data_IF_770759598407
#
_entry.id   IF_770759598407
#
_cell.length_a   1.000
_cell.length_b   1.000
_cell.length_c   1.000
_cell.angle_alpha   90.00
_cell.angle_beta   90.00
_cell.angle_gamma   90.00
#
_symmetry.space_group_name_H-M   'P 1'
#
loop_
_entity.id
_entity.type
_entity.pdbx_description
1 polymer ?
#
# COMPACT_ATOMS: atom_id res chain seq x y z
N UNK A 1 -19.35 39.04 -30.57
CA UNK A 1 -21.09 38.62 -31.23
C UNK A 1 -21.48 37.49 -30.38
N UNK A 2 -22.05 37.84 -29.45
CA UNK A 2 -22.57 36.89 -28.19
C UNK A 2 -23.80 36.14 -28.89
N UNK A 3 -23.68 34.62 -27.89
CA UNK A 3 -25.05 34.07 -27.93
C UNK A 3 -25.08 33.63 -26.23
N UNK A 4 -25.75 34.24 -25.97
CA UNK A 4 -25.99 33.15 -24.27
C UNK A 4 -26.99 31.93 -24.73
N UNK A 5 -26.94 30.88 -24.48
CA UNK A 5 -28.34 30.08 -24.19
C UNK A 5 -28.33 29.67 -22.83
N UNK A 6 -29.43 29.71 -22.48
CA UNK A 6 -30.10 29.75 -21.13
C UNK A 6 -30.52 28.29 -21.26
N UNK A 7 -30.30 27.78 -20.24
CA UNK A 7 -30.99 26.57 -19.97
C UNK A 7 -31.69 26.24 -18.75
N UNK A 8 -33.50 26.06 -18.76
CA UNK A 8 -34.29 26.38 -17.89
C UNK A 8 -34.42 25.29 -16.85
N UNK A 9 -34.43 25.25 -15.54
CA UNK A 9 -34.65 24.13 -14.35
C UNK A 9 -35.78 23.83 -14.54
N UNK A 10 -36.76 22.52 -14.15
CA UNK A 10 -37.66 21.85 -14.03
C UNK A 10 -37.15 21.39 -12.70
N UNK A 11 -37.84 21.72 -12.05
CA UNK A 11 -38.53 21.18 -10.35
C UNK A 11 -39.57 20.52 -10.76
N UNK A 12 -39.44 18.52 -10.40
CA UNK A 12 -40.44 17.86 -10.22
C UNK A 12 -40.64 17.75 -8.78
N UNK A 13 -41.44 17.89 -8.06
CA UNK A 13 -41.68 17.51 -6.66
C UNK A 13 -42.34 15.85 -6.68
N UNK A 14 -41.34 14.78 -6.05
CA UNK A 14 -42.47 13.60 -5.62
C UNK A 14 -42.49 13.62 -4.35
N UNK A 15 -43.64 13.74 -3.94
CA UNK A 15 -44.36 13.49 -2.34
C UNK A 15 -44.85 11.85 -2.71
N UNK A 16 -44.23 11.30 -1.32
CA UNK A 16 -44.40 9.61 -1.14
C UNK A 16 -44.33 8.71 -0.37
N UNK A 17 -44.96 9.05 0.89
CA UNK A 17 -45.45 7.48 1.73
C UNK A 17 -44.14 7.55 2.31
N UNK A 18 -44.04 7.51 4.15
CA UNK A 18 -43.41 7.00 4.76
C UNK A 18 -44.24 5.68 5.02
N UNK A 19 -43.81 4.21 5.08
CA UNK A 19 -44.52 2.88 5.58
C UNK A 19 -43.25 3.02 6.87
N UNK A 20 -44.02 2.98 8.16
CA UNK A 20 -42.81 2.22 9.23
C UNK A 20 -43.53 0.72 8.85
N UNK A 21 -42.46 0.28 9.04
CA UNK A 21 -42.08 -1.46 9.65
C UNK A 21 -41.45 -1.33 10.93
N UNK A 22 -41.95 -1.86 11.92
CA UNK A 22 -41.42 -2.57 13.22
C UNK A 22 -41.17 -3.45 13.34
N UNK A 23 -39.52 -4.11 13.05
CA UNK A 23 -39.41 -5.70 13.64
C UNK A 23 -38.81 -5.51 14.53
N UNK A 24 -39.32 -6.22 15.48
CA UNK A 24 -38.88 -6.58 17.32
C UNK A 24 -37.36 -7.24 16.54
N UNK A 25 -37.07 -6.69 17.94
CA UNK A 25 -35.37 -7.13 18.30
C UNK A 25 -35.62 -8.93 18.85
N UNK A 26 -34.94 -9.94 18.44
CA UNK A 26 -34.78 -10.82 18.75
C UNK A 26 -33.29 -11.03 19.25
N UNK A 27 -33.22 -11.20 20.70
CA UNK A 27 -32.07 -11.70 21.64
C UNK A 27 -31.40 -12.80 20.99
N UNK A 28 -30.51 -12.67 20.55
CA UNK A 28 -29.48 -13.67 19.83
C UNK A 28 -28.26 -14.06 20.79
N UNK A 29 -28.54 -15.24 21.68
CA UNK A 29 -28.01 -15.51 22.77
C UNK A 29 -26.27 -15.59 22.47
N UNK A 30 -25.96 -15.12 23.80
CA UNK A 30 -24.33 -14.64 24.18
C UNK A 30 -23.74 -16.39 23.92
N UNK A 31 -22.96 -16.47 22.73
CA UNK A 31 -21.78 -17.50 22.82
C UNK A 31 -20.96 -17.76 23.72
N UNK A 32 -20.90 -18.71 24.31
CA UNK A 32 -20.09 -19.15 25.85
C UNK A 32 -18.21 -19.72 24.78
N UNK A 33 -17.56 -19.07 24.78
CA UNK A 33 -16.18 -19.30 24.49
C UNK A 33 -15.87 -20.59 25.00
N UNK A 34 -15.80 -21.16 23.85
CA UNK A 34 -15.81 -22.54 23.53
C UNK A 34 -14.23 -23.04 24.34
N UNK A 35 -14.49 -24.33 25.34
CA UNK A 35 -13.57 -24.58 25.73
C UNK A 35 -13.21 -25.79 24.50
N UNK A 36 -11.48 -25.90 24.46
CA UNK A 36 -11.03 -26.78 23.85
C UNK A 36 -10.96 -28.17 24.76
N UNK A 37 -11.31 -29.20 24.11
CA UNK A 37 -12.15 -30.52 24.94
C UNK A 37 -10.63 -31.31 25.31
N UNK A 38 -10.62 -31.67 26.23
CA UNK A 38 -9.87 -32.30 26.90
C UNK A 38 -9.41 -33.59 26.28
N UNK A 39 -9.99 -34.11 24.79
CA UNK A 39 -9.43 -35.29 24.29
C UNK A 39 -10.16 -35.18 22.50
N UNK A 40 -10.08 -33.42 22.33
CA UNK A 40 -10.69 -32.99 20.97
C UNK A 40 -9.11 -33.15 20.18
N UNK A 41 -8.78 -33.28 19.10
CA UNK A 41 -8.32 -32.66 17.91
C UNK A 41 -8.60 -31.23 17.91
N UNK A 42 -7.60 -30.37 18.55
CA UNK A 42 -7.96 -28.82 18.68
C UNK A 42 -8.53 -28.56 17.78
N UNK A 43 -9.61 -28.10 17.25
CA UNK A 43 -10.43 -27.53 16.31
C UNK A 43 -9.76 -27.09 15.36
N UNK A 44 -9.91 -27.35 13.56
CA UNK A 44 -9.29 -26.73 12.84
C UNK A 44 -9.18 -25.35 13.00
N UNK A 45 -10.17 -24.78 13.76
CA UNK A 45 -10.27 -23.09 13.53
C UNK A 45 -11.09 -22.74 15.61
N UNK A 46 -10.23 -23.26 16.14
CA UNK A 46 -10.14 -23.12 17.41
C UNK A 46 -9.28 -22.59 18.53
N UNK A 47 -9.69 -21.27 18.90
CA UNK A 47 -8.87 -20.46 19.98
C UNK A 47 -9.47 -20.85 21.30
N UNK A 48 -7.80 -21.45 21.65
CA UNK A 48 -7.91 -21.50 23.51
C UNK A 48 -8.11 -20.45 24.25
N UNK A 49 -9.09 -20.64 24.98
CA UNK A 49 -9.24 -19.48 25.74
C UNK A 49 -8.58 -19.39 26.89
N UNK A 50 -8.30 -17.56 27.40
CA UNK A 50 -7.05 -17.68 28.27
C UNK A 50 -6.71 -18.60 29.35
N UNK A 51 -7.07 -19.70 29.62
CA UNK A 51 -6.56 -20.77 30.36
C UNK A 51 -7.03 -21.95 30.29
N UNK A 52 -7.32 -22.44 29.02
CA UNK A 52 -7.71 -23.98 28.15
C UNK A 52 -6.03 -24.11 28.30
N UNK A 53 -6.13 -25.32 28.49
CA UNK A 53 -4.80 -26.07 28.19
C UNK A 53 -5.22 -27.08 26.60
N UNK A 54 -4.68 -26.43 25.72
CA UNK A 54 -4.61 -27.59 24.28
C UNK A 54 -4.70 -29.13 24.41
N UNK A 55 -5.24 -29.56 24.95
CA UNK A 55 -5.70 -31.04 25.21
C UNK A 55 -4.28 -31.96 25.18
N UNK A 56 -4.10 -32.74 26.41
CA UNK A 56 -3.05 -33.62 26.46
C UNK A 56 -3.31 -34.59 25.81
N UNK A 57 -3.61 -35.06 24.93
CA UNK A 57 -3.45 -35.92 24.20
C UNK A 57 -4.02 -35.61 22.57
N UNK A 58 -3.86 -34.22 22.39
CA UNK A 58 -4.62 -33.99 20.64
C UNK A 58 -3.28 -34.07 19.93
N UNK A 59 -3.45 -34.22 18.60
CA UNK A 59 -2.49 -33.30 17.73
C UNK A 59 -3.17 -31.78 18.17
N UNK A 60 -2.50 -30.87 17.56
CA UNK A 60 -2.83 -29.45 17.69
C UNK A 60 -3.17 -29.24 16.04
N UNK A 61 -4.94 -28.74 15.91
CA UNK A 61 -5.14 -28.60 14.97
C UNK A 61 -4.10 -27.74 13.73
N UNK A 62 -4.34 -27.68 12.80
CA UNK A 62 -3.42 -27.21 11.60
C UNK A 62 -3.51 -25.52 11.61
N UNK A 63 -4.42 -25.00 12.65
CA UNK A 63 -4.79 -23.62 12.94
C UNK A 63 -5.46 -23.27 14.17
N UNK A 64 -4.71 -23.67 15.28
CA UNK A 64 -5.04 -23.58 16.65
C UNK A 64 -4.12 -22.86 17.29
N UNK A 65 -4.31 -21.61 18.05
CA UNK A 65 -3.62 -20.67 18.75
C UNK A 65 -3.80 -21.59 20.03
N UNK A 66 -2.51 -21.77 20.78
CA UNK A 66 -2.75 -22.09 22.37
C UNK A 66 -2.87 -20.81 23.33
N UNK A 67 -3.40 -21.21 23.92
CA UNK A 67 -4.26 -20.02 24.97
C UNK A 67 -3.03 -19.49 25.85
N UNK A 68 -3.31 -18.34 26.68
CA UNK A 68 -2.22 -17.55 27.31
C UNK A 68 -1.45 -18.45 28.26
N UNK A 69 -2.17 -18.83 28.68
CA UNK A 69 -1.18 -20.32 29.75
C UNK A 69 -1.94 -21.62 29.89
N UNK A 70 -1.57 -21.80 28.30
CA UNK A 70 -2.01 -23.38 27.92
C UNK A 70 -0.60 -24.26 27.43
N UNK A 71 -0.19 -25.17 28.37
CA UNK A 71 0.46 -26.18 27.71
C UNK A 71 0.08 -26.88 26.39
N UNK A 72 0.92 -26.56 25.48
CA UNK A 72 0.59 -27.14 23.88
C UNK A 72 1.23 -28.80 24.49
N UNK A 73 0.52 -29.77 23.90
CA UNK A 73 -0.03 -30.82 24.74
C UNK A 73 1.20 -31.65 24.50
N UNK A 74 1.54 -32.18 25.86
CA UNK A 74 2.54 -33.24 26.12
C UNK A 74 3.23 -34.33 25.36
N UNK A 75 2.03 -34.66 24.24
CA UNK A 75 2.00 -35.81 23.25
C UNK A 75 1.81 -35.66 21.91
N UNK A 76 1.75 -34.24 21.57
CA UNK A 76 0.80 -33.69 20.17
C UNK A 76 1.94 -33.50 19.20
N UNK A 77 1.83 -33.79 18.14
CA UNK A 77 2.43 -32.92 17.06
C UNK A 77 2.27 -31.21 16.91
N UNK A 78 2.72 -30.60 17.25
CA UNK A 78 2.25 -28.91 16.93
C UNK A 78 1.68 -29.18 15.46
N UNK A 79 0.54 -28.54 15.28
CA UNK A 79 -0.15 -28.27 14.19
C UNK A 79 0.79 -27.70 13.21
N UNK A 80 0.69 -27.74 11.78
CA UNK A 80 1.90 -26.93 11.12
C UNK A 80 1.85 -25.32 10.97
N UNK A 81 0.35 -24.83 11.86
CA UNK A 81 0.11 -23.04 11.78
C UNK A 81 -0.24 -23.11 13.45
N UNK A 82 0.39 -23.75 13.90
CA UNK A 82 0.14 -23.70 15.48
C UNK A 82 1.06 -22.25 16.28
N UNK A 83 0.12 -21.35 16.74
CA UNK A 83 1.48 -20.25 17.69
C UNK A 83 1.25 -20.80 18.90
N UNK A 84 2.33 -21.18 19.63
CA UNK A 84 2.22 -21.71 21.26
C UNK A 84 2.13 -20.31 21.92
N UNK A 85 0.63 -20.49 22.96
CA UNK A 85 0.84 -19.37 24.18
C UNK A 85 2.23 -19.19 24.39
N UNK A 86 1.97 -17.36 25.14
CA UNK A 86 2.52 -16.61 26.05
C UNK A 86 3.47 -17.76 26.90
N UNK A 87 2.89 -18.36 27.43
CA UNK A 87 3.39 -19.37 28.81
C UNK A 87 3.35 -21.15 28.77
N UNK A 88 3.11 -21.04 27.35
CA UNK A 88 3.16 -22.80 26.99
C UNK A 88 4.34 -23.22 27.01
N UNK A 89 4.84 -24.36 27.70
CA UNK A 89 5.94 -25.01 27.37
C UNK A 89 5.33 -25.87 25.92
N UNK A 90 6.70 -26.20 25.04
CA UNK A 90 6.29 -25.81 23.56
C UNK A 90 6.49 -28.11 24.15
N UNK A 91 5.41 -29.07 23.35
CA UNK A 91 5.76 -30.47 24.43
C UNK A 91 7.00 -30.96 24.29
N UNK A 92 7.29 -31.47 25.02
CA UNK A 92 8.51 -32.38 24.99
C UNK A 92 9.34 -33.37 24.60
N UNK A 93 7.93 -33.82 23.18
CA UNK A 93 8.12 -35.14 22.60
C UNK A 93 7.42 -34.34 21.07
N UNK A 94 6.84 -33.59 21.16
CA UNK A 94 6.58 -33.04 19.67
C UNK A 94 7.39 -32.53 18.98
N UNK A 95 7.34 -33.21 17.47
CA UNK A 95 8.15 -32.26 16.03
C UNK A 95 7.39 -30.90 16.72
N UNK A 96 8.40 -29.55 16.57
CA UNK A 96 7.55 -28.75 16.03
C UNK A 96 6.93 -28.34 14.64
N UNK A 97 5.95 -28.02 14.15
CA UNK A 97 5.68 -27.87 13.09
C UNK A 97 6.35 -26.95 12.05
N UNK A 98 6.31 -27.12 10.66
CA UNK A 98 7.39 -26.24 9.58
C UNK A 98 6.77 -24.67 9.96
N UNK A 99 5.98 -24.38 10.51
CA UNK A 99 5.76 -22.85 10.71
C UNK A 99 5.46 -22.38 11.61
N UNK A 100 5.84 -23.07 12.89
CA UNK A 100 5.47 -22.78 14.47
C UNK A 100 6.29 -21.36 14.59
N UNK A 101 5.65 -20.71 15.23
CA UNK A 101 6.45 -19.34 15.99
C UNK A 101 6.41 -19.55 17.40
N UNK A 102 7.64 -19.92 18.23
CA UNK A 102 7.85 -20.42 19.25
C UNK A 102 7.40 -19.12 20.32
N UNK A 103 6.68 -19.11 21.32
CA UNK A 103 5.91 -18.29 22.19
C UNK A 103 7.43 -17.35 22.70
N UNK A 104 7.07 -16.33 23.29
CA UNK A 104 8.50 -15.07 23.48
C UNK A 104 8.83 -16.06 25.19
N UNK A 105 8.41 -17.03 25.42
CA UNK A 105 8.83 -16.88 27.14
C UNK A 105 8.65 -18.63 26.90
N UNK A 106 8.46 -19.65 25.81
CA UNK A 106 8.11 -20.96 25.01
C UNK A 106 9.84 -21.08 24.89
N UNK A 107 10.48 -22.31 25.89
CA UNK A 107 12.02 -22.77 25.64
C UNK A 107 11.61 -23.00 24.26
N UNK A 108 12.43 -22.93 23.05
CA UNK A 108 12.30 -24.00 21.82
C UNK A 108 12.85 -25.05 22.33
N UNK A 109 11.91 -26.32 22.11
CA UNK A 109 12.14 -27.81 22.41
C UNK A 109 13.32 -27.93 21.94
N UNK A 110 14.39 -28.22 23.08
CA UNK A 110 15.93 -28.61 22.78
C UNK A 110 16.04 -29.10 21.18
N UNK A 111 15.28 -30.32 20.61
CA UNK A 111 15.16 -31.23 19.61
C UNK A 111 14.95 -30.80 18.19
N UNK A 112 14.13 -29.22 18.27
CA UNK A 112 13.63 -28.79 16.99
C UNK A 112 14.37 -28.61 16.29
N UNK A 113 14.68 -29.30 15.09
CA UNK A 113 15.29 -28.67 13.41
C UNK A 113 14.37 -27.28 13.14
N UNK A 114 14.99 -26.47 12.63
CA UNK A 114 14.56 -25.45 12.04
C UNK A 114 15.06 -26.04 10.88
N UNK A 115 13.75 -26.05 9.99
CA UNK A 115 13.80 -26.27 8.85
C UNK A 115 14.41 -25.49 7.65
N UNK A 116 15.59 -25.42 7.24
CA UNK A 116 16.51 -25.11 5.79
C UNK A 116 16.17 -25.37 4.78
N UNK A 117 15.06 -24.60 4.37
CA UNK A 117 14.36 -24.60 2.87
C UNK A 117 13.77 -23.12 2.99
N UNK A 118 14.91 -22.09 2.33
CA UNK A 118 14.22 -21.22 2.04
C UNK A 118 15.77 -20.69 1.30
N UNK A 119 15.80 -21.04 -0.15
CA UNK A 119 17.01 -20.73 -0.64
C UNK A 119 16.03 -19.39 -1.58
N UNK A 120 16.82 -18.17 -1.34
CA UNK A 120 17.11 -17.01 -1.69
C UNK A 120 18.08 -16.40 -1.19
N UNK A 121 19.60 -15.70 -1.53
CA UNK A 121 20.15 -15.31 -0.71
C UNK A 121 19.78 -14.06 -0.42
N UNK A 122 19.04 -13.26 0.79
CA UNK A 122 19.15 -12.48 1.33
C UNK A 122 20.04 -12.02 2.34
N UNK A 123 21.04 -11.33 2.45
CA UNK A 123 22.02 -11.28 3.48
C UNK A 123 21.11 -11.40 5.29
N UNK A 124 21.38 -12.01 5.77
CA UNK A 124 20.75 -12.00 7.24
C UNK A 124 20.75 -10.74 7.78
N UNK A 125 19.40 -10.36 7.43
CA UNK A 125 19.15 -8.76 8.45
C UNK A 125 18.57 -8.94 10.01
N UNK A 126 19.40 -8.63 10.91
CA UNK A 126 18.92 -8.70 11.83
C UNK A 126 17.47 -8.47 12.26
N UNK A 127 16.71 -8.87 12.94
CA UNK A 127 15.42 -8.56 13.42
C UNK A 127 15.45 -7.78 14.49
N UNK A 128 15.73 -6.50 13.78
CA UNK A 128 15.74 -5.39 14.66
C UNK A 128 14.77 -4.17 13.62
N UNK A 129 14.30 -3.73 14.33
CA UNK A 129 13.03 -2.46 13.89
C UNK A 129 14.07 -1.11 13.71
N UNK A 130 14.26 -1.03 12.26
CA UNK A 130 15.14 0.23 11.92
C UNK A 130 14.08 1.60 12.40
N UNK A 131 14.43 2.52 13.01
CA UNK A 131 13.42 4.13 12.56
C UNK A 131 13.58 4.78 11.80
N UNK A 132 12.35 5.17 10.94
CA UNK A 132 12.49 6.19 10.40
C UNK A 132 13.83 7.46 10.76
N UNK A 133 14.74 7.04 9.80
CA UNK A 133 15.95 8.52 9.71
C UNK A 133 15.28 9.95 9.38
N UNK A 134 15.89 11.30 10.17
CA UNK A 134 15.62 12.02 9.74
C UNK A 134 16.24 13.02 8.93
N UNK A 135 17.34 12.07 8.00
CA UNK A 135 18.00 12.65 7.30
C UNK A 135 18.13 11.57 6.12
N UNK A 136 18.28 11.12 5.12
CA UNK A 136 17.82 10.20 4.30
C UNK A 136 19.16 10.43 2.90
N UNK A 137 19.66 9.70 2.63
CA UNK A 137 20.78 9.26 1.81
C UNK A 137 20.40 8.08 0.73
N UNK A 138 20.35 8.37 -0.57
CA UNK A 138 20.12 7.58 -1.91
C UNK A 138 20.99 7.20 -2.67
N UNK A 139 21.16 6.52 -3.52
CA UNK A 139 21.74 5.90 -4.46
C UNK A 139 20.87 5.55 -5.50
N UNK A 140 20.75 6.41 -6.54
CA UNK A 140 20.15 6.08 -7.79
C UNK A 140 20.32 5.12 -8.99
N UNK A 141 19.81 4.31 -9.57
CA UNK A 141 19.87 3.70 -10.52
C UNK A 141 19.71 4.35 -11.89
N UNK A 142 21.03 4.25 -13.26
CA UNK A 142 20.00 5.06 -14.19
C UNK A 142 18.78 4.50 -15.02
N UNK A 143 18.11 5.14 -15.97
CA UNK A 143 17.13 5.12 -16.09
C UNK A 143 16.53 3.56 -16.36
N UNK A 144 15.79 3.25 -15.77
CA UNK A 144 15.08 1.16 -15.84
C UNK A 144 14.31 0.99 -16.91
N UNK A 145 13.88 2.18 -17.69
CA UNK A 145 12.86 1.90 -18.82
C UNK A 145 12.92 2.65 -20.17
N UNK A 146 12.51 2.81 -21.30
CA UNK A 146 12.36 3.48 -22.17
C UNK A 146 10.93 2.81 -22.28
N UNK A 147 9.86 4.01 -23.07
CA UNK A 147 8.97 4.58 -23.45
C UNK A 147 9.33 3.48 -25.07
N UNK A 148 7.41 2.67 -24.71
CA UNK A 148 7.36 1.81 -26.25
C UNK A 148 7.11 3.10 -27.46
N UNK A 149 7.21 2.37 -28.72
CA UNK A 149 7.42 2.91 -29.59
C UNK A 149 5.75 3.83 -29.28
N UNK A 150 5.87 4.84 -29.74
CA UNK A 150 4.56 5.76 -30.14
C UNK A 150 4.36 6.41 -28.46
N UNK A 151 5.28 6.21 -27.18
CA UNK A 151 5.04 7.09 -26.54
C UNK A 151 6.27 8.07 -26.38
N UNK A 152 6.25 9.16 -25.41
CA UNK A 152 7.27 10.01 -24.70
C UNK A 152 7.20 9.55 -23.48
N UNK A 153 6.50 9.40 -22.59
CA UNK A 153 6.55 9.21 -21.19
C UNK A 153 6.32 7.81 -20.64
N UNK A 154 6.86 7.58 -19.39
CA UNK A 154 6.64 6.82 -18.35
C UNK A 154 6.25 7.31 -17.09
N UNK A 155 4.97 7.35 -16.49
CA UNK A 155 5.32 8.07 -15.16
C UNK A 155 4.13 7.92 -14.21
N UNK A 156 4.23 8.71 -12.57
CA UNK A 156 3.06 8.65 -12.11
C UNK A 156 2.95 6.84 -11.47
N UNK A 157 4.39 6.37 -10.98
CA UNK A 157 4.21 5.04 -10.68
C UNK A 157 3.36 4.18 -9.88
N UNK A 158 3.17 3.10 -9.28
CA UNK A 158 2.38 2.53 -8.41
C UNK A 158 2.90 1.35 -8.31
N UNK A 159 3.33 0.54 -7.72
CA UNK A 159 4.63 -1.01 -7.53
C UNK A 159 4.37 -1.23 -6.51
N UNK A 160 3.58 -2.94 -6.49
CA UNK A 160 3.69 -3.94 -6.02
C UNK A 160 4.03 -5.01 -5.77
N UNK A 161 4.63 -5.67 -5.02
CA UNK A 161 4.97 -7.21 -5.19
C UNK A 161 3.85 -8.23 -5.20
N UNK A 162 3.71 -8.85 -5.77
CA UNK A 162 3.04 -9.99 -5.50
C UNK A 162 3.32 -11.27 -6.61
N UNK A 163 3.55 -12.45 -6.01
CA UNK A 163 3.63 -13.59 -6.49
C UNK A 163 5.33 -13.68 -6.91
N UNK A 164 5.87 -13.12 -6.20
CA UNK A 164 7.03 -12.64 -6.61
C UNK A 164 7.77 -11.90 -7.94
N UNK A 165 6.67 -11.41 -8.36
CA UNK A 165 7.30 -10.18 -9.35
C UNK A 165 6.79 -9.05 -8.78
N UNK A 166 6.97 -7.83 -9.67
CA UNK A 166 6.76 -6.82 -9.37
C UNK A 166 5.80 -6.24 -10.37
N UNK A 167 4.46 -5.97 -9.85
CA UNK A 167 3.56 -5.13 -10.84
C UNK A 167 3.64 -3.47 -10.51
N UNK A 168 3.59 -3.23 -12.22
CA UNK A 168 4.19 -1.46 -11.99
C UNK A 168 2.90 -1.09 -12.91
N UNK A 169 1.85 -0.28 -12.16
CA UNK A 169 0.81 0.66 -12.92
C UNK A 169 1.61 1.92 -13.23
N UNK A 170 1.28 2.67 -14.33
CA UNK A 170 1.64 3.66 -14.59
C UNK A 170 1.26 4.58 -15.40
N UNK A 171 1.25 6.37 -15.90
CA UNK A 171 0.71 6.72 -16.43
C UNK A 171 1.41 6.89 -17.94
N UNK A 172 0.97 7.04 -18.76
CA UNK A 172 2.09 7.27 -20.26
C UNK A 172 1.46 8.75 -20.95
N UNK A 173 2.50 8.62 -21.63
CA UNK A 173 2.05 10.50 -22.79
C UNK A 173 2.46 9.76 -24.03
N UNK A 174 1.97 9.81 -24.90
CA UNK A 174 1.89 9.61 -26.59
C UNK A 174 2.27 10.74 -27.06
N UNK A 175 2.96 10.30 -28.50
CA UNK A 175 3.57 11.71 -29.48
C UNK A 175 2.71 12.61 -29.50
N UNK A 176 1.17 12.53 -29.10
CA UNK A 176 0.59 13.80 -29.43
C UNK A 176 -0.10 14.48 -28.46
N UNK A 177 0.54 14.11 -26.83
CA UNK A 177 0.67 14.83 -25.86
C UNK A 177 -0.39 14.30 -25.22
N UNK A 178 -1.13 12.85 -25.41
CA UNK A 178 -2.33 12.53 -25.21
C UNK A 178 -1.89 11.37 -24.06
N UNK A 179 -2.52 11.52 -22.53
CA UNK A 179 -2.50 11.06 -21.45
C UNK A 179 -3.39 9.52 -21.48
N UNK A 180 -2.64 8.31 -21.13
CA UNK A 180 -2.86 7.11 -21.15
C UNK A 180 -2.17 6.26 -19.72
N UNK A 181 -2.97 5.21 -19.14
CA UNK A 181 -2.25 4.26 -18.75
C UNK A 181 -1.56 2.92 -19.05
N UNK A 182 -0.80 2.23 -18.64
CA UNK A 182 0.27 1.07 -19.16
C UNK A 182 0.55 0.71 -17.67
N UNK A 183 0.27 -1.07 -17.70
CA UNK A 183 1.14 -1.72 -16.79
C UNK A 183 2.13 -2.98 -16.99
N UNK A 184 2.98 -3.24 -16.44
CA UNK A 184 4.17 -4.05 -16.52
C UNK A 184 4.38 -4.86 -15.44
N UNK A 185 5.14 -6.55 -16.07
CA UNK A 185 5.00 -7.19 -14.51
C UNK A 185 7.03 -7.74 -15.33
N UNK A 186 7.17 -8.00 -14.32
CA UNK A 186 9.23 -8.42 -14.42
C UNK A 186 9.32 -9.27 -12.80
N UNK A 187 10.20 -9.76 -12.57
CA UNK A 187 10.47 -10.50 -11.39
C UNK A 187 12.16 -9.31 -10.88
N UNK A 188 13.01 -9.16 -10.96
CA UNK A 188 13.73 -8.04 -11.10
C UNK A 188 13.99 -6.29 -11.49
N UNK A 189 14.29 -5.64 -10.69
CA UNK A 189 14.16 -4.59 -11.57
C UNK A 189 15.09 -4.55 -12.84
N UNK A 190 16.59 -5.16 -12.97
CA UNK A 190 16.66 -4.79 -14.39
C UNK A 190 15.95 -5.32 -15.65
N UNK A 191 15.16 -5.90 -15.65
CA UNK A 191 13.96 -6.63 -16.12
C UNK A 191 12.89 -5.73 -16.97
N UNK A 192 12.51 -4.52 -15.73
CA UNK A 192 11.72 -3.59 -16.42
C UNK A 192 12.16 -3.30 -17.76
N UNK A 193 13.56 -2.65 -18.25
CA UNK A 193 13.67 -2.54 -19.49
C UNK A 193 13.09 -3.32 -20.94
N UNK A 194 13.34 -4.47 -20.51
CA UNK A 194 12.34 -5.03 -21.82
C UNK A 194 11.11 -5.83 -21.15
N UNK A 195 10.67 -5.09 -20.13
CA UNK A 195 9.16 -5.87 -19.94
C UNK A 195 7.45 -5.18 -20.91
N UNK A 196 7.30 -5.90 -21.24
CA UNK A 196 6.03 -5.34 -22.02
C UNK A 196 5.34 -4.00 -21.33
N UNK A 197 5.05 -3.38 -22.11
CA UNK A 197 4.46 -1.96 -21.68
C UNK A 197 3.23 -2.78 -22.42
N UNK A 198 1.80 -2.94 -21.35
CA UNK A 198 0.46 -3.06 -21.96
C UNK A 198 -0.30 -2.21 -21.42
N UNK A 199 -0.67 -0.97 -22.73
CA UNK A 199 -1.68 -0.24 -22.82
C UNK A 199 -3.14 -0.90 -21.74
N UNK A 200 -3.87 0.19 -21.00
CA UNK A 200 -4.81 -0.02 -19.90
C UNK A 200 -5.86 0.79 -21.06
N UNK A 201 -6.60 -0.80 -21.30
CA UNK A 201 -7.98 -0.04 -22.20
C UNK A 201 -8.73 1.05 -21.91
N UNK A 202 -9.00 1.65 -20.52
CA UNK A 202 -9.68 2.73 -19.57
C UNK A 202 -8.96 3.91 -19.31
N UNK A 203 -7.74 3.93 -19.74
CA UNK A 203 -6.74 4.96 -19.09
C UNK A 203 -5.91 4.86 -18.04
N UNK A 204 -6.35 5.59 -16.57
CA UNK A 204 -5.50 4.95 -15.71
C UNK A 204 -4.57 6.17 -15.71
N UNK A 205 -4.18 7.70 -15.24
CA UNK A 205 -3.80 8.33 -15.39
C UNK A 205 -3.23 8.36 -13.66
N UNK A 206 -2.03 8.68 -13.11
CA UNK A 206 -1.39 8.40 -11.66
C UNK A 206 -2.39 7.51 -10.92
N UNK A 207 -1.94 6.20 -11.59
CA UNK A 207 -2.75 4.80 -10.64
C UNK A 207 -2.00 4.62 -9.12
N UNK A 208 -2.93 4.39 -8.42
CA UNK A 208 -2.54 3.65 -7.03
C UNK A 208 -3.13 2.38 -7.27
N UNK A 209 -2.42 1.11 -7.01
CA UNK A 209 -2.87 -0.33 -6.89
C UNK A 209 -2.91 -0.70 -5.72
N UNK A 210 -3.96 -1.06 -5.12
CA UNK A 210 -3.58 -2.20 -3.63
C UNK A 210 -4.30 -3.60 -3.49
N UNK A 211 -3.92 -4.32 -2.92
CA UNK A 211 -4.84 -5.85 -2.46
C UNK A 211 -6.01 -5.09 -1.41
N UNK A 212 -7.22 -4.65 -1.48
CA UNK A 212 -8.22 -4.79 -0.45
C UNK A 212 -8.21 -6.02 0.44
N UNK A 213 -7.51 -6.99 1.43
CA UNK A 213 -7.71 -7.98 1.69
C UNK A 213 -8.97 -7.99 2.52
N UNK A 214 -9.85 -7.14 2.94
CA UNK A 214 -10.98 -7.91 3.63
C UNK A 214 -11.86 -8.10 2.27
N UNK A 215 -12.10 -7.89 1.38
CA UNK A 215 -12.92 -8.50 0.18
C UNK A 215 -11.91 -9.00 -0.59
N UNK A 216 -10.95 -9.30 -0.54
CA UNK A 216 -10.24 -10.37 -1.32
C UNK A 216 -10.30 -9.53 -2.48
N UNK A 217 -10.19 -8.74 -2.97
CA UNK A 217 -9.84 -8.12 -4.21
C UNK A 217 -8.86 -6.78 -4.35
N UNK A 218 -8.52 -7.41 -5.74
CA UNK A 218 -7.31 -5.98 -6.20
C UNK A 218 -8.50 -4.44 -6.48
N UNK A 219 -7.95 -3.08 -6.43
CA UNK A 219 -8.27 -1.99 -6.42
C UNK A 219 -7.45 -0.98 -6.85
N UNK A 220 -7.57 -0.78 -8.49
CA UNK A 220 -6.95 -0.26 -8.99
C UNK A 220 -7.77 1.22 -9.03
N UNK A 221 -6.76 2.64 -8.45
CA UNK A 221 -7.35 3.58 -8.32
C UNK A 221 -6.86 4.43 -9.03
N UNK A 222 -6.87 5.89 -9.72
CA UNK A 222 -6.77 6.52 -10.99
C UNK A 222 -7.15 7.95 -11.10
N UNK A 223 -7.27 9.12 -11.60
CA UNK A 223 -7.38 9.74 -11.75
C UNK A 223 -8.02 10.19 -13.60
N UNK A 224 -9.37 11.06 -13.86
CA UNK A 224 -9.25 11.65 -15.34
C UNK A 224 -9.86 10.45 -15.90
N UNK A 225 -10.63 9.73 -15.16
CA UNK A 225 -11.81 8.65 -15.28
C UNK A 225 -12.74 9.33 -15.54
N UNK A 226 -14.42 8.62 -15.70
CA UNK A 226 -15.52 9.32 -15.61
C UNK A 226 -15.69 10.56 -13.98
N UNK A 227 -14.71 10.21 -12.99
CA UNK A 227 -14.77 10.86 -12.11
C UNK A 227 -13.58 11.66 -11.86
N UNK A 228 -13.18 12.41 -10.93
CA UNK A 228 -12.08 13.17 -10.74
C UNK A 228 -10.94 11.73 -10.28
N UNK A 229 -11.72 11.27 -9.18
CA UNK A 229 -10.71 9.93 -9.26
C UNK A 229 -11.92 8.35 -9.01
N UNK A 230 -11.42 7.52 -10.05
CA UNK A 230 -11.86 6.90 -10.37
C UNK A 230 -11.85 5.39 -9.85
N UNK A 231 -12.43 3.94 -9.52
CA UNK A 231 -11.71 2.85 -8.86
C UNK A 231 -12.28 1.72 -10.15
N UNK A 232 -11.42 0.57 -10.20
CA UNK A 232 -11.51 -0.35 -10.72
C UNK A 232 -11.45 -1.55 -10.09
N UNK A 233 -11.87 -3.03 -10.13
CA UNK A 233 -11.57 -4.24 -8.82
C UNK A 233 -11.38 -5.17 -9.97
N UNK A 234 -10.21 -5.78 -9.59
CA UNK A 234 -10.28 -7.10 -10.18
C UNK A 234 -9.70 -8.51 -9.33
N UNK A 235 -9.79 -9.96 -9.78
CA UNK A 235 -8.97 -10.55 -9.04
C UNK A 235 -7.71 -11.15 -9.42
N UNK A 236 -7.26 -10.67 -10.80
CA UNK A 236 -5.84 -10.38 -10.98
C UNK A 236 -5.37 -9.21 -11.16
N UNK A 237 -4.49 -8.86 -11.03
CA UNK A 237 -3.96 -7.60 -11.37
C UNK A 237 -2.97 -7.91 -12.46
N UNK A 238 -2.64 -9.12 -12.77
CA UNK A 238 -1.14 -9.00 -14.07
C UNK A 238 -2.03 -9.19 -15.12
N UNK A 239 -3.08 -8.34 -15.23
CA UNK A 239 -3.68 -8.10 -16.08
C UNK A 239 -4.48 -7.33 -16.66
N UNK A 240 -3.91 -6.38 -17.83
CA UNK A 240 -4.93 -5.14 -18.07
C UNK A 240 -5.97 -5.02 -18.31
N UNK A 241 -6.72 -6.26 -18.70
CA UNK A 241 -7.90 -6.66 -18.70
C UNK A 241 -8.66 -7.15 -18.34
N UNK A 242 -8.30 -7.50 -16.83
CA UNK A 242 -9.08 -8.05 -16.09
C UNK A 242 -9.94 -7.14 -14.80
N UNK A 243 -10.14 -5.69 -15.28
CA UNK A 243 -10.74 -5.09 -14.61
C UNK A 243 -11.98 -4.56 -14.84
N UNK A 244 -13.08 -4.51 -13.77
CA UNK A 244 -14.23 -4.20 -13.24
C UNK A 244 -15.16 -3.17 -13.14
N UNK A 245 -15.34 -2.16 -13.90
CA UNK A 245 -15.57 -0.73 -13.61
C UNK A 245 -15.90 -0.05 -14.58
N UNK A 246 -16.36 1.61 -14.58
CA UNK A 246 -15.04 2.56 -13.76
C UNK A 246 -16.18 2.60 -12.61
N UNK A 247 -16.16 2.83 -11.79
CA UNK A 247 -16.81 3.22 -10.27
C UNK A 247 -16.00 4.56 -9.85
N UNK A 248 -17.03 5.27 -9.35
CA UNK A 248 -16.52 6.26 -8.15
C UNK A 248 -15.95 5.89 -6.88
N UNK A 249 -14.74 6.71 -7.32
CA UNK A 249 -13.38 6.58 -6.00
C UNK A 249 -14.03 8.41 -5.00
N UNK A 250 -13.93 9.31 -6.09
CA UNK A 250 -14.57 10.80 -5.83
C UNK A 250 -14.78 11.81 -6.86
N UNK A 251 -15.41 12.74 -6.51
CA UNK A 251 -15.68 13.59 -7.43
C UNK A 251 -15.53 15.26 -6.44
N UNK A 252 -14.62 16.04 -7.21
CA UNK A 252 -13.91 17.64 -6.59
C UNK A 252 -13.00 17.69 -7.22
N UNK A 253 -12.67 19.37 -6.65
CA UNK A 253 -10.87 19.45 -7.16
C UNK A 253 -9.94 18.44 -6.73
N UNK A 254 -9.18 17.99 -7.11
CA UNK A 254 -7.83 16.87 -6.78
C UNK A 254 -7.66 16.57 -8.04
N UNK A 255 -6.23 15.71 -7.38
CA UNK A 255 -5.13 14.95 -8.23
C UNK A 255 -4.51 14.08 -6.94
N UNK A 256 -4.00 13.43 -7.96
CA UNK A 256 -2.87 12.44 -7.47
C UNK A 256 -3.33 11.65 -5.87
N UNK A 257 -3.67 10.56 -6.07
CA UNK A 257 -4.78 9.88 -5.02
C UNK A 257 -3.61 8.86 -4.20
N UNK A 258 -4.05 8.78 -3.24
CA UNK A 258 -3.21 7.35 -2.62
C UNK A 258 -4.40 7.18 -1.58
N UNK A 259 -5.06 5.49 -1.22
CA UNK A 259 -5.55 5.12 -0.37
C UNK A 259 -4.94 4.58 0.84
N UNK A 260 -4.73 4.52 1.92
CA UNK A 260 -4.32 3.66 3.17
C UNK A 260 -5.89 3.90 4.28
N UNK A 261 -5.78 2.74 4.73
CA UNK A 261 -6.18 2.06 5.54
C UNK A 261 -5.69 1.47 6.88
N UNK A 262 -6.66 1.62 8.11
CA UNK A 262 -5.92 0.98 9.39
C UNK A 262 -6.92 -0.33 9.57
N UNK A 263 -7.15 -0.54 10.58
CA UNK A 263 -8.03 -1.89 11.41
C UNK A 263 -9.73 -1.25 11.10
N UNK A 264 -10.22 -0.04 10.93
CA UNK A 264 -11.25 0.11 11.09
C UNK A 264 -11.86 1.71 9.71
N UNK A 265 -10.49 2.38 9.71
CA UNK A 265 -10.69 3.27 9.03
C UNK A 265 -10.20 3.23 7.66
N UNK A 266 -10.60 3.60 6.21
CA UNK A 266 -9.93 3.75 4.99
C UNK A 266 -9.79 5.03 4.78
N UNK A 267 -8.53 5.73 4.84
CA UNK A 267 -8.17 7.52 4.30
C UNK A 267 -8.07 7.48 2.93
N UNK A 268 -8.92 8.33 2.11
CA UNK A 268 -8.03 8.80 0.73
C UNK A 268 -7.42 10.17 1.33
N UNK A 269 -6.53 10.26 0.62
CA UNK A 269 -5.09 11.78 0.37
C UNK A 269 -5.00 11.98 -0.77
N UNK A 270 -4.94 13.38 -1.00
CA UNK A 270 -4.73 13.94 -2.79
C UNK A 270 -4.26 15.63 -2.06
N UNK A 271 -3.34 15.64 -3.39
CA UNK A 271 -2.85 17.06 -3.41
C UNK A 271 -4.70 18.07 -4.76
N UNK A 272 -4.37 19.41 -4.45
CA UNK A 272 -5.28 20.10 -5.39
C UNK A 272 -4.60 20.59 -5.91
N UNK A 273 -3.02 20.96 -6.39
CA UNK A 273 -2.26 21.63 -7.27
C UNK A 273 -2.33 22.89 -6.60
N UNK A 274 -2.65 23.39 -5.63
CA UNK A 274 -3.00 24.95 -5.14
C UNK A 274 -2.28 25.23 -3.69
N UNK A 275 -1.06 24.19 -3.14
CA UNK A 275 -0.55 24.10 -2.22
C UNK A 275 -1.28 23.56 -0.51
N UNK A 276 -2.42 22.93 -0.66
CA UNK A 276 -3.13 22.15 -0.04
C UNK A 276 -3.21 20.34 0.22
N UNK A 277 -2.87 19.89 0.91
CA UNK A 277 -3.13 18.45 0.77
C UNK A 277 -4.76 18.03 1.73
N UNK A 278 -5.22 17.12 0.93
CA UNK A 278 -6.51 16.98 1.88
C UNK A 278 -7.07 15.32 2.11
N UNK A 279 -8.21 15.21 3.29
CA UNK A 279 -8.25 13.70 3.33
C UNK A 279 -9.46 13.78 3.47
N UNK A 280 -10.08 12.50 3.06
CA UNK A 280 -11.61 12.11 2.90
C UNK A 280 -11.15 10.87 4.11
N UNK A 281 -12.40 10.04 4.64
CA UNK A 281 -12.41 8.23 5.33
C UNK A 281 -13.78 8.25 4.91
N UNK A 282 -13.51 6.67 5.21
CA UNK A 282 -14.61 5.95 4.87
C UNK A 282 -14.83 4.65 6.02
N UNK A 283 -15.65 4.30 6.90
CA UNK A 283 -15.26 2.46 7.33
C UNK A 283 -14.72 1.76 6.96
N UNK A 284 -13.89 1.08 6.93
CA UNK A 284 -13.52 0.12 5.69
C UNK A 284 -13.93 -0.86 5.39
N UNK A 285 -15.50 -1.03 6.01
CA UNK A 285 -16.01 -1.69 6.00
C UNK A 285 -17.03 -1.67 4.54
N UNK A 286 -16.91 -0.33 4.40
CA UNK A 286 -17.83 0.33 2.97
C UNK A 286 -16.61 0.52 1.83
N UNK A 287 -15.19 0.30 2.21
CA UNK A 287 -14.83 0.45 1.25
C UNK A 287 -14.28 -0.74 0.35
N UNK A 288 -13.96 -0.93 -1.08
CA UNK A 288 -14.19 0.20 -1.77
C UNK A 288 -15.90 0.84 -1.93
N UNK A 289 -15.68 2.35 -2.39
CA UNK A 289 -16.57 3.03 -2.33
C UNK A 289 -16.44 4.54 -2.45
N UNK A 290 -17.54 5.13 -2.72
CA UNK A 290 -17.49 6.76 -3.03
C UNK A 290 -17.27 7.49 -1.34
N UNK A 291 -15.99 8.16 -1.93
CA UNK A 291 -15.39 8.99 -0.32
C UNK A 291 -16.34 10.63 -0.59
N UNK A 292 -16.65 10.54 0.66
CA UNK A 292 -17.17 12.25 0.55
C UNK A 292 -16.41 12.97 1.54
N UNK A 293 -17.15 14.38 1.62
CA UNK A 293 -16.28 15.55 2.76
C UNK A 293 -14.97 15.37 3.06
N UNK A 294 -13.94 15.47 1.99
CA UNK A 294 -12.70 15.77 2.17
C UNK A 294 -12.49 17.28 2.73
N UNK A 295 -11.24 17.36 3.72
CA UNK A 295 -10.90 18.21 3.99
C UNK A 295 -9.59 18.78 4.12
N UNK A 296 -8.98 20.15 3.93
CA UNK A 296 -7.78 20.68 4.03
C UNK A 296 -7.01 20.04 5.25
N UNK A 297 -6.08 19.42 5.36
CA UNK A 297 -5.14 18.18 6.44
C UNK A 297 -4.05 19.41 6.63
N UNK A 298 -3.31 20.12 5.50
CA UNK A 298 -2.06 20.78 5.30
C UNK A 298 -2.32 21.75 4.28
N UNK A 299 -1.54 22.91 4.47
CA UNK A 299 -1.46 24.23 3.90
C UNK A 299 -0.47 24.77 3.75
N UNK A 300 0.43 24.89 2.57
CA UNK A 300 1.59 25.61 1.99
C UNK A 300 1.67 26.28 1.24
N UNK A 301 2.63 27.18 0.15
CA UNK A 301 2.72 27.23 -0.81
C UNK A 301 2.31 26.41 -1.57
N UNK A 302 2.44 26.64 -2.80
CA UNK A 302 2.05 25.47 -3.94
C UNK A 302 3.37 24.80 -4.59
N UNK A 303 4.41 25.60 -4.45
CA UNK A 303 5.58 24.85 -4.60
C UNK A 303 5.92 23.67 -3.22
N UNK A 304 5.84 24.46 -2.27
CA UNK A 304 5.92 23.22 -1.21
C UNK A 304 4.75 22.20 -1.32
N UNK A 305 3.74 21.99 -1.08
CA UNK A 305 2.54 21.05 -1.04
C UNK A 305 2.32 20.97 -2.40
N UNK A 306 2.74 20.36 -3.31
CA UNK A 306 2.65 20.49 -5.08
C UNK A 306 1.70 19.28 -5.91
N UNK A 307 2.68 18.25 -5.33
CA UNK A 307 1.47 16.94 -5.94
C UNK A 307 1.74 15.19 -5.45
N UNK A 308 2.04 14.25 -5.88
CA UNK A 308 1.99 12.88 -5.71
C UNK A 308 1.88 12.93 -4.48
N UNK A 309 0.86 13.00 -4.02
CA UNK A 309 0.61 12.61 -2.42
C UNK A 309 0.52 10.71 -2.22
N UNK A 310 1.69 10.42 -1.34
CA UNK A 310 1.80 9.16 -1.22
C UNK A 310 1.65 9.03 0.53
N UNK A 311 0.95 8.28 1.35
CA UNK A 311 0.98 7.57 2.67
C UNK A 311 1.19 6.46 2.46
N UNK A 312 2.23 5.85 3.53
CA UNK A 312 2.36 4.65 4.46
C UNK A 312 2.46 4.16 6.08
N UNK A 313 2.07 2.97 6.14
CA UNK A 313 2.31 2.53 7.55
C UNK A 313 3.70 2.29 7.42
N UNK A 314 4.61 2.42 8.99
CA UNK A 314 6.42 2.18 8.64
C UNK A 314 5.78 0.75 9.58
N UNK A 315 6.36 -0.32 9.25
CA UNK A 315 6.57 -1.43 10.06
C UNK A 315 7.24 -1.41 10.94
N UNK A 316 6.90 -1.79 11.73
CA UNK A 316 7.33 -2.12 13.04
C UNK A 316 7.24 -0.92 14.20
N UNK A 317 6.60 0.54 13.74
CA UNK A 317 6.12 1.41 14.89
C UNK A 317 4.59 1.85 14.25
N UNK A 318 4.08 2.62 15.82
CA UNK A 318 3.11 3.17 15.66
C UNK A 318 3.15 4.38 14.94
N UNK A 319 3.52 4.44 13.46
CA UNK A 319 4.04 5.60 12.57
C UNK A 319 3.65 5.38 11.35
N UNK A 320 2.88 6.43 10.29
CA UNK A 320 2.68 7.06 8.95
C UNK A 320 4.28 7.45 8.79
N UNK A 321 4.11 7.51 7.71
CA UNK A 321 5.00 8.46 6.74
C UNK A 321 4.23 8.73 5.61
N UNK A 322 3.79 10.22 5.21
CA UNK A 322 3.57 10.92 3.97
C UNK A 322 4.36 11.45 3.40
N UNK A 323 4.42 11.34 1.92
CA UNK A 323 5.37 12.14 0.96
C UNK A 323 4.44 12.74 0.13
N UNK A 324 5.25 14.17 -0.32
CA UNK A 324 4.59 14.97 -1.06
C UNK A 324 5.31 15.81 -1.95
N UNK A 325 5.60 15.83 -2.90
CA UNK A 325 6.24 16.27 -3.88
C UNK A 325 6.17 17.46 -4.37
N UNK A 326 7.53 18.46 -3.88
CA UNK A 326 7.65 20.25 -4.04
C UNK A 326 8.45 20.28 -5.33
N UNK A 327 8.65 21.70 -5.59
CA UNK A 327 9.04 22.44 -6.69
C UNK A 327 10.21 22.92 -6.51
N UNK A 328 11.23 22.62 -6.30
CA UNK A 328 12.37 23.07 -5.70
C UNK A 328 13.16 24.28 -6.47
N UNK A 329 14.24 25.18 -6.00
CA UNK A 329 15.07 25.50 -6.95
C UNK A 329 15.84 25.14 -7.88
N UNK A 330 16.48 24.12 -7.66
CA UNK A 330 17.15 22.48 -8.58
C UNK A 330 16.73 21.50 -8.80
N UNK A 331 15.27 21.64 -9.39
CA UNK A 331 14.21 19.90 -9.60
C UNK A 331 13.16 20.05 -8.64
N UNK A 332 12.69 18.97 -9.40
CA UNK A 332 11.67 18.38 -8.27
C UNK A 332 11.92 17.69 -7.05
N UNK A 333 11.39 17.51 -5.80
CA UNK A 333 12.11 16.71 -4.62
C UNK A 333 10.87 16.39 -4.04
N UNK A 334 11.13 15.55 -2.83
CA UNK A 334 9.84 14.50 -2.07
C UNK A 334 10.20 15.48 -0.72
N UNK A 335 8.92 15.83 -0.02
CA UNK A 335 8.70 16.45 1.28
C UNK A 335 8.13 15.18 2.21
N UNK A 336 9.02 14.78 3.22
CA UNK A 336 7.99 13.78 4.05
C UNK A 336 7.88 14.63 5.46
N UNK A 337 6.50 14.12 6.03
CA UNK A 337 5.54 14.16 7.19
C UNK A 337 5.67 12.74 7.89
N UNK A 338 5.87 12.76 9.40
CA UNK A 338 4.69 11.67 10.20
C UNK A 338 3.42 12.27 10.87
N UNK A 339 2.95 10.80 10.92
CA UNK A 339 1.84 10.99 11.83
C UNK A 339 2.17 9.44 13.29
N UNK A 340 0.68 9.54 14.03
CA UNK A 340 0.89 8.16 14.57
C UNK A 340 -0.64 8.17 14.25
N UNK A 341 -1.04 8.33 13.71
CA UNK A 341 -3.04 8.87 13.47
C UNK A 341 -3.00 8.83 12.20
N UNK A 342 -3.84 8.17 11.04
CA UNK A 342 -3.99 8.86 9.79
C UNK A 342 -5.17 10.29 10.45
N UNK A 343 -6.26 9.85 10.95
CA UNK A 343 -7.16 11.13 11.36
C UNK A 343 -6.12 12.22 11.76
N UNK A 344 -4.87 12.01 12.16
CA UNK A 344 -4.47 13.06 13.09
C UNK A 344 -3.63 14.06 12.29
N UNK A 345 -2.68 14.68 13.03
CA UNK A 345 -2.01 16.02 12.41
C UNK A 345 -0.74 15.39 12.48
N UNK A 346 -0.01 16.03 10.69
CA UNK A 346 0.86 15.20 10.47
C UNK A 346 2.17 16.43 10.84
N UNK A 347 3.95 15.82 10.81
CA UNK A 347 4.79 16.66 11.78
C UNK A 347 5.78 16.49 10.42
N UNK A 348 6.41 17.35 10.36
CA UNK A 348 7.26 17.89 9.14
C UNK A 348 8.96 16.29 9.65
N UNK A 349 9.66 15.96 9.02
CA UNK A 349 10.32 14.84 9.43
C UNK A 349 11.49 15.23 8.19
N UNK A 350 11.92 15.06 6.92
CA UNK A 350 12.87 15.73 6.07
C UNK A 350 12.35 16.53 4.81
N UNK A 351 11.40 17.65 4.96
CA UNK A 351 10.80 18.43 4.78
C UNK A 351 11.32 19.87 3.48
N UNK A 352 12.30 20.11 3.36
CA UNK A 352 13.33 21.34 2.68
C UNK A 352 14.00 20.59 1.95
N UNK A 353 14.28 21.66 0.80
CA UNK A 353 14.88 21.22 -0.34
C UNK A 353 16.17 20.95 -0.18
N UNK A 354 17.18 21.34 1.05
CA UNK A 354 18.32 21.32 1.60
C UNK A 354 18.17 20.17 2.61
N UNK A 355 17.12 19.37 3.50
CA UNK A 355 17.02 17.94 3.16
C UNK A 355 15.79 17.12 2.89
N UNK A 356 15.53 17.19 1.55
CA UNK A 356 14.53 16.30 1.57
C UNK A 356 14.56 14.98 1.66
N UNK A 357 13.10 14.54 1.94
CA UNK A 357 12.85 12.67 2.06
C UNK A 357 13.88 12.33 0.36
N UNK A 358 13.48 12.97 -1.21
CA UNK A 358 14.78 12.08 -1.62
C UNK A 358 14.41 13.34 -2.89
N UNK A 359 15.50 14.41 -3.05
CA UNK A 359 16.01 15.15 -4.36
C UNK A 359 17.30 15.05 -4.79
N UNK A 360 17.64 15.92 -5.26
CA UNK A 360 19.23 16.59 -5.61
C UNK A 360 20.22 16.57 -4.53
N UNK A 361 19.85 16.76 -3.77
CA UNK A 361 20.70 17.19 -2.70
C UNK A 361 20.83 15.90 -1.83
N UNK A 362 20.37 14.74 -1.72
CA UNK A 362 20.43 13.98 -1.00
C UNK A 362 20.55 12.65 -2.11
N UNK A 363 20.76 12.59 -3.62
CA UNK A 363 20.50 11.76 -4.04
C UNK A 363 22.09 11.20 -5.30
N UNK A 364 22.66 10.20 -5.21
CA UNK A 364 23.67 9.95 -5.53
C UNK A 364 22.96 9.06 -6.51
N UNK A 365 23.95 9.10 -8.06
CA UNK A 365 23.77 8.49 -9.38
C UNK A 365 24.97 7.42 -8.97
N UNK A 366 24.69 6.04 -9.56
CA UNK A 366 25.87 4.75 -9.50
C UNK A 366 26.49 4.98 -10.88
N UNK A 367 26.15 5.94 -11.87
CA UNK A 367 27.20 6.74 -13.25
C UNK A 367 26.82 8.15 -13.28
N UNK A 368 26.73 8.60 -14.47
CA UNK A 368 26.39 9.71 -15.10
C UNK A 368 24.88 9.96 -14.59
N UNK A 369 24.70 11.52 -13.62
CA UNK A 369 23.06 12.04 -13.11
C UNK A 369 22.25 12.11 -14.72
N UNK A 370 21.45 11.14 -14.96
CA UNK A 370 20.51 11.11 -15.82
C UNK A 370 19.22 12.17 -16.02
N UNK A 371 19.03 12.66 -14.44
CA UNK A 371 18.20 13.41 -13.98
C UNK A 371 18.41 14.49 -13.63
N UNK A 372 17.70 15.89 -12.99
CA UNK A 372 17.96 16.60 -12.40
C UNK A 372 16.49 16.56 -11.45
N UNK A 373 15.50 15.61 -11.57
CA UNK A 373 14.34 15.72 -11.05
C UNK A 373 14.03 14.46 -10.24
N UNK A 374 13.50 14.45 -8.96
CA UNK A 374 13.04 13.42 -8.55
C UNK A 374 11.65 13.46 -7.93
N UNK A 375 10.69 12.98 -8.81
CA UNK A 375 9.52 13.29 -8.83
C UNK A 375 8.52 11.77 -8.91
N UNK A 376 6.91 12.28 -8.93
CA UNK A 376 5.78 11.34 -8.80
C UNK A 376 6.47 10.00 -8.38
N UNK A 377 6.37 9.37 -7.51
CA UNK A 377 6.66 7.54 -7.59
C UNK A 377 5.77 7.31 -6.27
N UNK A 378 6.50 5.93 -6.71
CA UNK A 378 5.94 4.88 -4.65
C UNK A 378 7.21 4.11 -4.54
N UNK A 379 6.68 4.17 -2.68
CA UNK A 379 8.00 3.30 -2.25
C UNK A 379 7.56 1.95 -2.55
N UNK A 380 8.31 0.92 -2.84
CA UNK A 380 8.30 -0.45 -2.58
C UNK A 380 7.71 -0.99 -1.42
N UNK A 381 6.75 -1.37 -1.04
CA UNK A 381 6.27 -2.13 -0.15
C UNK A 381 6.50 -3.05 0.18
N UNK A 382 6.04 -3.50 1.42
CA UNK A 382 6.76 -4.74 1.88
C UNK A 382 5.25 -5.70 1.30
N UNK A 383 4.14 -5.08 1.52
CA UNK A 383 3.58 -6.27 1.21
C UNK A 383 2.42 -5.27 0.22
N UNK A 384 1.24 -5.47 -0.92
CA UNK A 384 0.44 -4.99 -1.85
C UNK A 384 -0.71 -4.71 -0.74
N UNK A 385 -0.86 -4.45 0.56
CA UNK A 385 -2.35 -4.50 0.82
C UNK A 385 -2.58 -2.99 1.18
N UNK A 386 -3.36 -3.38 1.72
CA UNK A 386 -4.75 -1.63 2.14
C UNK A 386 -4.01 -0.89 3.38
N UNK A 387 -3.15 -1.77 3.73
CA UNK A 387 -1.96 -0.49 4.74
C UNK A 387 -0.67 0.11 4.04
N UNK A 388 -0.53 -0.72 3.12
CA UNK A 388 0.30 0.35 2.01
C UNK A 388 1.79 0.55 3.00
N UNK A 389 2.30 -0.57 3.77
CA UNK A 389 3.64 -0.98 4.57
C UNK A 389 4.88 -0.74 3.60
N UNK A 390 5.39 0.10 4.56
CA UNK A 390 7.17 0.12 3.97
C UNK A 390 8.17 -0.34 5.19
N UNK A 391 9.22 -0.68 4.87
CA UNK A 391 9.94 -1.67 5.92
C UNK A 391 11.07 -0.51 5.50
N UNK A 392 11.09 0.19 6.98
CA UNK A 392 12.40 1.22 7.28
C UNK A 392 13.75 0.71 6.68
N UNK A 393 14.16 -0.45 6.99
CA UNK A 393 15.27 -1.23 6.99
C UNK A 393 15.46 -1.19 5.66
N UNK A 394 14.75 -1.34 4.39
CA UNK A 394 14.54 -1.55 3.30
C UNK A 394 14.15 -0.90 2.13
N UNK A 395 14.00 0.64 2.40
CA UNK A 395 13.50 1.66 1.42
C UNK A 395 13.84 1.45 0.56
N UNK A 396 13.15 1.08 -0.79
CA UNK A 396 12.87 2.16 -1.81
C UNK A 396 12.08 2.67 -2.82
N UNK A 397 12.39 3.32 -3.64
CA UNK A 397 11.55 4.51 -4.60
C UNK A 397 11.70 4.63 -5.62
N UNK A 398 10.69 3.74 -6.23
CA UNK A 398 10.59 4.32 -8.23
C UNK A 398 9.84 5.45 -8.19
N UNK A 399 10.72 6.21 -8.89
CA UNK A 399 10.41 7.59 -8.97
C UNK A 399 10.43 7.48 -10.68
N UNK A 400 10.12 8.86 -10.76
CA UNK A 400 10.51 9.41 -12.34
C UNK A 400 11.44 10.45 -12.37
N UNK A 401 12.30 10.46 -13.56
CA UNK A 401 13.06 11.32 -13.93
C UNK A 401 13.01 11.89 -15.42
N UNK A 402 12.94 12.61 -15.36
CA UNK A 402 13.22 14.26 -16.86
C UNK A 402 14.98 13.34 -17.09
N UNK A 403 14.53 12.98 -18.32
CA UNK A 403 16.29 12.84 -19.15
C UNK A 403 16.77 14.15 -19.63
N UNK A 404 18.12 14.64 -19.34
CA UNK A 404 18.22 16.12 -20.14
C UNK A 404 18.31 16.35 -20.96
N UNK A 405 16.91 17.16 -21.79
CA UNK A 405 16.59 17.99 -23.09
C UNK A 405 16.37 18.95 -23.13
N UNK A 406 15.96 19.33 -24.67
CA UNK A 406 15.52 20.65 -24.59
C UNK A 406 14.01 21.83 -24.69
N UNK A 407 13.36 20.22 -24.57
CA UNK A 407 12.13 20.18 -24.92
C UNK A 407 11.41 21.02 -23.21
N UNK A 408 10.92 21.53 -24.15
CA UNK A 408 9.98 22.67 -22.51
C UNK A 408 8.84 22.32 -22.96
N UNK A 409 7.66 21.93 -23.68
CA UNK A 409 6.35 21.42 -23.73
C UNK A 409 6.28 19.87 -22.86
N UNK A 410 5.66 20.58 -21.00
CA UNK A 410 5.49 19.08 -20.61
C UNK A 410 4.90 18.37 -20.62
N UNK A 411 3.78 18.28 -21.82
CA UNK A 411 3.09 17.07 -22.25
C UNK A 411 4.30 16.19 -23.21
N UNK A 412 5.86 16.28 -23.55
CA UNK A 412 6.28 15.78 -24.43
C UNK A 412 8.09 15.66 -23.70
N UNK A 413 7.89 16.35 -22.45
CA UNK A 413 8.93 15.72 -22.02
C UNK A 413 9.42 14.36 -21.45
N UNK A 414 10.49 13.60 -21.97
CA UNK A 414 10.60 12.24 -21.35
C UNK A 414 11.03 11.79 -20.39
N UNK A 415 9.63 11.30 -19.48
CA UNK A 415 9.74 10.79 -18.38
C UNK A 415 10.12 9.45 -18.06
N UNK A 416 10.78 9.26 -17.56
CA UNK A 416 11.30 7.06 -17.34
C UNK A 416 11.50 6.99 -15.90
N UNK A 417 11.68 5.94 -15.75
CA UNK A 417 11.63 5.34 -14.12
C UNK A 417 12.82 5.31 -13.97
N UNK A 418 13.11 5.64 -12.44
CA UNK A 418 14.56 5.33 -12.14
C UNK A 418 14.19 4.70 -10.81
N UNK A 419 15.17 3.98 -9.91
CA UNK A 419 14.80 3.33 -8.73
C UNK A 419 16.15 3.67 -7.59
N UNK A 420 15.32 4.08 -6.84
CA UNK A 420 16.61 4.68 -5.26
C UNK A 420 16.27 3.66 -4.47
N UNK A 421 17.57 3.63 -3.97
CA UNK A 421 18.22 2.66 -2.13
C UNK A 421 18.43 3.25 -1.20
N UNK A 422 17.63 3.11 -0.25
CA UNK A 422 18.43 4.03 1.07
C UNK A 422 20.14 3.40 0.81
N UNK A 423 20.55 4.19 1.15
CA UNK A 423 21.95 3.69 2.19
C UNK A 423 21.74 4.31 3.42
N UNK A 424 22.33 3.04 4.19
CA UNK A 424 22.58 3.37 5.86
C UNK A 424 24.00 3.26 6.32
#
# INVERSE_FOLDING_TARGET
>A
MKKATSFIVRTLLFTGCVVFIACAAQNGGGGNPGQAGTTGTAGVTGSGGTTGAAGTTGTAGTTGTAGTTGAAGTTGAAGRTGAAGTTGTAGTTGAAGTIGAAGATGGAGATGNAGTTGGGGAAGGATGTCPLTTTFNWTSTAALAQPKSGWVSLKDFSSVVYNNQHIVYMSTVDSSGSYGGAMMTFTDWPQMATATQSALPYGGVAPTLIYFRPKNIWVLMYEWGPWSFTYLTSTDPTSASSWKGPYQLYNGASIDETVVCDSATCYLFFANDDGTIHRASMAIGDFPGAFTNATVIMNDTKENLFEAVQVYTVKGANQYLMLVEAMGTNGRYFRSFTATDLGGTWAPLAATESNPFAGKANVTFTGTAWTGDISSGDLVRDNPDETQTVDPCNLQFLYQGVIHTTITDYNQLPWQPGLLTLVR
#
